data_IF_307929559531
#
_entry.id   IF_307929559531
#
_cell.length_a   1.000
_cell.length_b   1.000
_cell.length_c   1.000
_cell.angle_alpha   90.00
_cell.angle_beta   90.00
_cell.angle_gamma   90.00
#
_symmetry.space_group_name_H-M   'P 1'
#
loop_
_entity.id
_entity.type
_entity.pdbx_description
1 polymer ?
#
# COMPACT_ATOMS: atom_id res chain seq x y z
N UNK A 1 -11.81 3.83 11.80
CA UNK A 1 -11.03 3.08 12.32
C UNK A 1 -10.40 2.99 10.90
N UNK A 2 -9.37 3.27 10.05
CA UNK A 2 -8.09 2.85 9.09
C UNK A 2 -8.44 1.27 8.73
N UNK A 3 -9.03 1.14 7.72
CA UNK A 3 -9.32 -0.53 7.76
C UNK A 3 -7.82 -1.17 8.43
N UNK A 4 -7.58 -2.49 8.90
CA UNK A 4 -6.22 -2.86 9.30
C UNK A 4 -5.71 -3.39 7.87
N UNK A 5 -4.80 -2.81 7.38
CA UNK A 5 -4.20 -2.55 6.41
C UNK A 5 -3.20 -3.86 6.05
N UNK A 6 -3.84 -4.70 5.20
CA UNK A 6 -2.87 -6.40 5.27
C UNK A 6 -1.00 -5.58 5.29
N UNK A 7 -0.47 -6.10 6.43
CA UNK A 7 0.87 -6.18 6.92
C UNK A 7 1.61 -6.46 5.34
N UNK A 8 1.18 -7.35 4.97
CA UNK A 8 2.09 -8.19 3.91
C UNK A 8 2.18 -7.59 2.87
N UNK A 9 1.30 -6.27 2.20
CA UNK A 9 0.68 -5.10 1.54
C UNK A 9 1.61 -4.06 1.51
N UNK A 10 1.30 -3.71 3.00
CA UNK A 10 2.33 -2.68 3.41
C UNK A 10 3.92 -3.17 3.36
N UNK A 11 4.21 -4.04 3.43
CA UNK A 11 5.54 -4.55 3.38
C UNK A 11 5.58 -4.64 1.82
N UNK A 12 5.26 -4.98 1.07
CA UNK A 12 5.42 -5.12 -0.52
C UNK A 12 5.10 -4.29 -1.22
N UNK A 13 4.79 -2.94 -0.93
CA UNK A 13 4.59 -1.69 -1.17
C UNK A 13 5.96 -1.15 -1.06
N UNK A 14 6.78 -1.29 -0.18
CA UNK A 14 7.62 -0.79 0.25
C UNK A 14 9.31 -1.19 -0.66
N UNK A 15 8.75 -2.57 -1.62
CA UNK A 15 10.06 -2.86 -2.64
C UNK A 15 9.37 -2.27 -3.75
N UNK A 16 10.81 -2.32 -4.79
CA UNK A 16 10.39 -1.95 -5.71
C UNK A 16 9.69 -3.29 -6.71
N UNK A 17 9.16 -2.84 -7.93
CA UNK A 17 8.54 -3.81 -8.55
C UNK A 17 9.18 -5.03 -8.79
N UNK A 18 10.16 -5.12 -9.14
CA UNK A 18 11.08 -6.23 -9.46
C UNK A 18 11.12 -7.01 -7.99
N UNK A 19 11.56 -6.76 -7.06
CA UNK A 19 11.56 -7.47 -6.13
C UNK A 19 10.29 -8.33 -5.24
N UNK A 20 9.65 -7.41 -5.80
CA UNK A 20 7.73 -8.05 -5.38
C UNK A 20 7.48 -9.13 -6.14
N UNK A 21 7.99 -8.96 -7.07
CA UNK A 21 7.95 -10.22 -8.42
C UNK A 21 8.38 -11.22 -7.95
N UNK A 22 10.21 -10.89 -8.10
CA UNK A 22 10.87 -12.36 -7.49
C UNK A 22 10.61 -12.25 -6.17
N UNK A 23 10.03 -12.22 -5.31
CA UNK A 23 9.59 -12.67 -3.49
C UNK A 23 7.89 -13.39 -3.76
N UNK A 24 7.12 -12.51 -4.34
CA UNK A 24 5.55 -12.61 -3.88
C UNK A 24 5.35 -13.64 -5.48
N UNK A 25 5.93 -12.92 -6.76
CA UNK A 25 5.31 -13.91 -8.12
C UNK A 25 5.54 -15.36 -8.05
N UNK A 26 5.38 -15.49 -9.37
CA UNK A 26 4.94 -17.00 -9.88
C UNK A 26 6.44 -18.26 -9.01
N UNK A 27 7.53 -17.63 -8.55
CA UNK A 27 8.11 -18.32 -8.23
C UNK A 27 8.55 -18.11 -6.62
N UNK A 28 7.84 -16.76 -5.97
CA UNK A 28 8.02 -16.87 -4.63
C UNK A 28 6.59 -17.23 -3.51
N UNK A 29 5.66 -16.63 -2.86
CA UNK A 29 4.57 -16.72 -2.36
C UNK A 29 3.00 -17.07 -3.20
N UNK A 30 3.74 -16.59 -4.46
CA UNK A 30 2.47 -16.45 -5.05
C UNK A 30 1.46 -15.28 -4.26
N UNK A 31 1.40 -14.66 -3.95
CA UNK A 31 0.52 -13.46 -3.89
C UNK A 31 0.66 -12.35 -4.71
N UNK A 32 1.38 -12.22 -5.29
CA UNK A 32 1.43 -11.26 -7.07
C UNK A 32 0.57 -11.57 -7.92
N UNK A 33 -0.72 -10.87 -7.64
CA UNK A 33 -1.65 -11.35 -8.72
C UNK A 33 -2.10 -10.89 -9.55
N UNK A 34 -1.12 -9.91 -10.15
CA UNK A 34 -1.01 -8.40 -11.58
C UNK A 34 -1.95 -7.27 -11.06
N UNK A 35 -2.38 -7.07 -11.46
CA UNK A 35 -3.18 -5.72 -11.98
C UNK A 35 -3.56 -5.49 -9.92
N UNK A 36 -4.48 -6.19 -9.32
CA UNK A 36 -5.02 -5.55 -7.79
C UNK A 36 -3.69 -5.65 -7.34
N UNK A 37 -2.66 -6.22 -7.28
CA UNK A 37 -1.43 -6.19 -6.24
C UNK A 37 -0.68 -4.81 -6.98
N UNK A 38 -0.75 -4.04 -8.18
CA UNK A 38 -0.07 -3.06 -8.22
C UNK A 38 -0.79 -1.96 -7.68
N UNK A 39 -2.30 -1.95 -7.80
CA UNK A 39 -3.44 -0.98 -7.21
C UNK A 39 -3.05 -0.81 -5.88
N UNK A 40 -3.06 -2.04 -5.11
CA UNK A 40 -2.95 -1.77 -3.73
C UNK A 40 -1.11 -1.65 -3.34
N UNK A 41 -0.75 -2.14 -4.34
CA UNK A 41 0.58 -1.40 -3.75
C UNK A 41 1.06 0.32 -3.61
N UNK A 42 0.56 0.59 -4.95
CA UNK A 42 0.42 2.30 -5.30
C UNK A 42 -0.79 2.66 -4.40
N UNK A 43 -1.31 2.13 -3.26
CA UNK A 43 -2.42 2.65 -2.48
C UNK A 43 -1.84 2.85 -1.05
N UNK A 44 -0.76 1.45 -0.85
CA UNK A 44 -0.33 1.76 0.32
C UNK A 44 1.40 2.29 0.26
N UNK A 45 2.00 2.40 -1.04
CA UNK A 45 3.08 3.30 -1.27
C UNK A 45 2.54 5.05 -0.86
N UNK A 46 1.18 5.26 -0.79
CA UNK A 46 1.17 6.65 -0.86
C UNK A 46 -0.46 7.47 0.10
N UNK A 47 -0.50 5.98 1.25
CA UNK A 47 -1.55 6.18 2.32
C UNK A 47 -0.85 6.89 3.38
N UNK A 48 0.37 7.11 3.74
CA UNK A 48 0.71 8.06 4.67
C UNK A 48 0.53 9.28 4.07
N UNK A 49 0.75 9.87 3.04
CA UNK A 49 0.46 10.83 2.20
C UNK A 49 -0.90 11.29 2.36
N UNK A 50 -1.99 10.25 1.80
CA UNK A 50 -3.55 10.31 2.05
C UNK A 50 -3.92 10.73 3.34
N UNK A 51 -3.12 9.84 4.23
CA UNK A 51 -3.63 10.51 5.87
C UNK A 51 -3.03 11.43 6.09
N UNK A 52 -2.09 12.21 6.19
CA UNK A 52 -1.74 13.19 6.36
C UNK A 52 -2.48 14.51 5.79
N UNK A 53 -2.88 14.30 4.37
CA UNK A 53 -3.51 15.29 3.85
C UNK A 53 -5.54 14.96 4.16
N UNK A 54 -5.95 14.16 4.82
CA UNK A 54 -7.15 14.40 5.86
C UNK A 54 -6.79 14.52 7.01
N UNK A 55 -5.65 14.48 7.67
CA UNK A 55 -5.80 15.38 9.12
C UNK A 55 -5.39 16.73 8.84
N UNK A 56 -5.04 17.17 7.90
CA UNK A 56 -5.02 18.60 7.11
C UNK A 56 -5.72 19.50 7.31
N UNK A 57 -6.78 18.23 6.50
CA UNK A 57 -8.39 19.04 6.18
C UNK A 57 -8.79 19.09 7.49
N UNK A 58 -9.21 17.85 8.36
CA UNK A 58 -9.73 18.07 9.33
C UNK A 58 -9.52 18.73 10.28
N UNK A 59 -8.17 19.26 10.76
CA UNK A 59 -7.81 20.21 11.68
C UNK A 59 -8.35 21.75 10.92
N UNK A 60 -8.28 22.05 9.78
CA UNK A 60 -9.14 22.97 8.88
C UNK A 60 -10.54 23.34 9.09
N UNK A 61 -11.16 22.22 9.55
CA UNK A 61 -12.83 21.89 9.43
C UNK A 61 -12.77 22.30 10.71
N UNK A 62 -12.09 21.91 11.96
CA UNK A 62 -12.33 21.69 13.21
C UNK A 62 -11.99 22.91 14.47
N UNK A 63 -11.00 23.86 13.52
CA UNK A 63 -10.19 24.70 13.97
C UNK A 63 -10.85 26.03 13.96
#
# INVERSE_FOLDING_TARGET
MPKAASERCRLCAKLSSQDAIAKHGPTGTHCFAGEPCHKRRSYYRNRDRYNQHKRRQYRQQTG
#
